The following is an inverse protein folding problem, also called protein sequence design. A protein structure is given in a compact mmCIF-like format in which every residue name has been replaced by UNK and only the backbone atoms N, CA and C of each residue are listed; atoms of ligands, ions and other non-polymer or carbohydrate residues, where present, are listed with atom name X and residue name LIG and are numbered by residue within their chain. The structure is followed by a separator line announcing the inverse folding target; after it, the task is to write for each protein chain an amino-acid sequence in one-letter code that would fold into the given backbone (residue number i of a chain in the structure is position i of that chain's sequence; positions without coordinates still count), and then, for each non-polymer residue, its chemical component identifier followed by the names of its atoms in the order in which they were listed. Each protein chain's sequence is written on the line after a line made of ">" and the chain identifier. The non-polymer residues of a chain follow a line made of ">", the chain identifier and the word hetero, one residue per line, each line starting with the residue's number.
data_IF_586643699282
#
_entry.id   IF_586643699282
#
_cell.length_a   1.000
_cell.length_b   1.000
_cell.length_c   1.000
_cell.angle_alpha   90.00
_cell.angle_beta   90.00
_cell.angle_gamma   90.00
#
_symmetry.space_group_name_H-M   'P 1'
#
loop_
_entity.id
_entity.type
_entity.pdbx_description
1 polymer ?
#
# COMPACT_ATOMS: atom_id res chain seq x y z
N UNK A 1 -22.98 -1.43 8.43
CA UNK A 1 -22.35 -1.46 7.27
C UNK A 1 -20.62 -1.35 7.23
N UNK A 2 -20.08 -1.86 6.84
CA UNK A 2 -18.58 -1.69 7.25
C UNK A 2 -17.53 -1.54 6.43
N UNK A 3 -16.96 -0.19 7.00
CA UNK A 3 -16.00 0.85 6.01
C UNK A 3 -14.17 0.35 6.60
N UNK A 4 -13.44 0.27 5.95
CA UNK A 4 -11.73 0.46 6.13
C UNK A 4 -11.33 1.53 5.35
N UNK A 5 -10.54 2.35 5.85
CA UNK A 5 -9.76 3.01 5.74
C UNK A 5 -8.28 2.87 5.37
N UNK A 6 -7.35 2.58 4.47
CA UNK A 6 -6.00 2.42 4.61
C UNK A 6 -4.98 3.14 4.18
N UNK A 7 -4.05 3.80 4.82
CA UNK A 7 -2.88 4.59 4.55
C UNK A 7 -2.30 3.60 3.08
N UNK A 8 -1.29 4.32 2.52
CA UNK A 8 -0.44 4.22 1.27
C UNK A 8 0.71 3.50 1.67
N UNK A 9 1.60 4.48 2.11
CA UNK A 9 2.73 4.22 2.23
C UNK A 9 3.41 3.34 3.17
N UNK A 10 3.89 2.16 3.52
CA UNK A 10 3.90 1.75 5.13
C UNK A 10 2.86 0.44 4.92
N UNK A 11 2.01 0.37 4.04
CA UNK A 11 0.75 -0.34 4.64
C UNK A 11 0.35 -1.23 3.07
N UNK A 12 0.41 -0.31 2.06
CA UNK A 12 -0.12 -0.93 0.66
C UNK A 12 1.34 -0.81 -0.36
N UNK A 13 2.31 -0.54 -0.48
CA UNK A 13 3.53 0.16 -0.80
C UNK A 13 4.72 0.48 0.32
N UNK A 14 5.82 0.08 0.24
CA UNK A 14 6.91 0.05 1.06
C UNK A 14 7.03 1.48 1.28
N UNK A 15 6.89 2.20 2.20
CA UNK A 15 7.56 3.25 2.72
C UNK A 15 8.86 3.88 1.98
N UNK A 16 8.64 5.12 1.94
CA UNK A 16 10.10 5.71 1.66
C UNK A 16 10.60 7.35 2.06
N UNK A 17 11.58 7.20 2.90
CA UNK A 17 12.15 8.92 3.60
C UNK A 17 12.29 9.48 2.50
N UNK A 18 12.77 9.07 1.07
CA UNK A 18 12.74 10.56 -0.04
C UNK A 18 11.51 10.83 -0.69
N UNK A 19 10.41 9.88 -0.44
CA UNK A 19 9.17 9.99 -0.88
C UNK A 19 9.15 8.80 -2.50
N UNK A 20 7.72 8.63 -2.44
CA UNK A 20 8.00 7.63 -3.68
C UNK A 20 6.67 8.88 -4.84
N UNK A 21 7.98 8.94 -5.86
CA UNK A 21 7.51 9.89 -6.83
C UNK A 21 7.28 9.33 -8.54
N UNK A 22 7.46 8.42 -8.46
CA UNK A 22 6.97 7.90 -9.93
C UNK A 22 6.26 5.90 -9.23
N UNK A 23 5.92 5.72 -10.43
CA UNK A 23 5.17 4.41 -10.82
C UNK A 23 6.16 3.24 -10.23
N UNK A 24 7.26 3.30 -11.08
CA UNK A 24 8.35 2.14 -10.81
C UNK A 24 9.17 2.50 -9.50
N UNK A 25 9.17 3.39 -8.60
CA UNK A 25 8.96 3.46 -7.25
C UNK A 25 8.18 2.87 -6.19
N UNK A 26 6.61 2.28 -6.84
CA UNK A 26 5.65 2.11 -6.17
C UNK A 26 6.33 0.67 -5.62
N UNK A 27 6.71 0.12 -4.93
CA UNK A 27 6.98 -1.33 -4.65
C UNK A 27 5.82 -1.97 -3.05
N UNK A 28 4.64 -2.55 -3.97
CA UNK A 28 4.30 -3.55 -3.00
C UNK A 28 4.79 -4.29 -1.86
N UNK A 29 4.27 -3.81 -0.76
CA UNK A 29 4.52 -4.98 0.54
C UNK A 29 4.10 -6.44 0.13
N UNK A 30 4.62 -7.00 0.25
CA UNK A 30 4.50 -8.66 0.03
C UNK A 30 2.98 -9.17 0.63
N UNK A 31 1.71 -9.48 -0.04
CA UNK A 31 0.54 -10.04 0.69
C UNK A 31 -0.52 -8.50 1.08
N UNK A 32 -0.13 -7.16 0.45
CA UNK A 32 -1.08 -6.08 0.97
C UNK A 32 -2.22 -6.33 -0.15
N UNK A 33 -2.02 -6.65 -1.55
CA UNK A 33 -3.08 -6.62 -2.48
C UNK A 33 -4.14 -7.83 -2.07
N UNK A 34 -3.78 -8.58 -1.64
CA UNK A 34 -3.97 -10.21 -1.06
C UNK A 34 -5.46 -10.06 -0.40
N UNK A 35 -4.33 -9.22 0.92
CA UNK A 35 -5.27 -8.88 1.74
C UNK A 35 -6.38 -7.45 1.46
N UNK A 36 -6.56 -6.75 0.82
CA UNK A 36 -7.58 -5.62 0.14
C UNK A 36 -7.98 -6.53 -0.41
N UNK A 37 -8.16 -7.92 -0.93
CA UNK A 37 -8.83 -8.04 -1.88
C UNK A 37 -10.03 -9.90 -1.16
N UNK A 38 -9.54 -9.52 -0.18
CA UNK A 38 -11.08 -10.31 0.74
C UNK A 38 -11.51 -9.51 2.13
N UNK A 39 -11.36 -7.88 1.52
CA UNK A 39 -12.10 -7.28 2.72
C UNK A 39 -13.49 -6.91 2.12
#
# INVERSE_FOLDING_TARGET
>A
MKLVILDRDGVINEDSDEYVKSVEEYKLIPGSVEAIARL
#
